data_IF_535244149508
#
_entry.id   IF_535244149508
#
_cell.length_a   1.000
_cell.length_b   1.000
_cell.length_c   1.000
_cell.angle_alpha   90.00
_cell.angle_beta   90.00
_cell.angle_gamma   90.00
#
_symmetry.space_group_name_H-M   'P 1'
#
loop_
_entity.id
_entity.type
_entity.pdbx_description
1 polymer ?
#
# COMPACT_ATOMS: atom_id res chain seq x y z
N UNK A 1 2.80 -2.07 19.97
CA UNK A 1 3.43 -2.96 18.64
C UNK A 1 3.25 -2.48 17.53
N UNK A 2 4.42 -1.66 16.90
CA UNK A 2 4.17 -0.93 15.79
C UNK A 2 4.54 -2.26 14.63
N UNK A 3 3.41 -2.24 13.87
CA UNK A 3 3.88 -2.77 12.68
C UNK A 3 3.73 -2.03 11.93
N UNK A 4 5.50 -1.87 10.80
CA UNK A 4 5.65 -1.27 10.19
C UNK A 4 5.26 -1.94 9.14
N UNK A 5 4.69 -1.93 7.95
CA UNK A 5 4.50 -2.32 6.65
C UNK A 5 5.71 -3.08 6.14
N UNK A 6 5.56 -4.49 6.13
CA UNK A 6 6.76 -4.80 5.47
C UNK A 6 6.74 -5.30 4.08
N UNK A 7 7.52 -4.57 3.59
CA UNK A 7 8.14 -5.00 2.11
C UNK A 7 8.73 -5.91 1.58
N UNK A 8 7.71 -7.02 1.29
CA UNK A 8 8.21 -8.57 1.07
C UNK A 8 8.16 -8.20 -0.97
N UNK A 9 9.46 -8.21 -1.54
CA UNK A 9 8.86 -8.27 -2.94
C UNK A 9 8.43 -9.98 -3.38
N UNK A 10 7.19 -10.32 -3.91
CA UNK A 10 6.70 -11.08 -4.59
C UNK A 10 7.63 -12.17 -5.93
N UNK A 11 8.42 -12.37 -5.71
CA UNK A 11 9.15 -13.02 -7.26
C UNK A 11 8.25 -14.23 -7.35
N UNK A 12 8.14 -14.32 -8.43
CA UNK A 12 7.58 -15.42 -9.45
C UNK A 12 8.48 -16.22 -9.77
N UNK A 13 9.17 -17.53 -8.73
CA UNK A 13 9.65 -18.37 -9.42
C UNK A 13 8.96 -19.79 -8.41
N UNK A 14 8.39 -20.52 -8.94
CA UNK A 14 7.93 -21.77 -9.12
C UNK A 14 8.79 -22.59 -9.72
N UNK A 15 9.56 -23.00 -8.94
CA UNK A 15 10.61 -24.55 -8.81
C UNK A 15 9.72 -25.68 -9.01
N UNK A 16 9.51 -26.20 -10.04
CA UNK A 16 9.26 -28.22 -9.82
C UNK A 16 10.01 -28.55 -8.94
N UNK A 17 9.29 -29.17 -7.84
CA UNK A 17 9.66 -30.13 -7.16
C UNK A 17 8.80 -31.65 -6.71
N UNK A 18 10.09 -32.09 -7.28
CA UNK A 18 9.53 -33.66 -7.30
C UNK A 18 9.39 -34.20 -5.69
N UNK A 19 8.74 -34.84 -5.29
CA UNK A 19 8.28 -35.69 -3.98
C UNK A 19 9.01 -36.65 -3.61
N UNK A 20 10.16 -36.86 -2.78
CA UNK A 20 10.61 -37.72 -2.09
C UNK A 20 10.57 -37.34 -0.56
N UNK A 21 9.86 -38.82 0.35
CA UNK A 21 9.44 -38.03 1.65
C UNK A 21 10.88 -37.91 2.76
N UNK A 22 10.07 -37.11 3.97
CA UNK A 22 11.20 -36.96 5.14
C UNK A 22 10.39 -36.19 6.11
N UNK A 23 10.34 -36.73 6.91
CA UNK A 23 9.71 -36.41 8.84
C UNK A 23 10.39 -35.24 9.06
N UNK A 24 10.09 -34.05 8.78
CA UNK A 24 10.24 -32.35 9.87
C UNK A 24 9.43 -32.25 10.24
N UNK A 25 9.39 -31.09 11.66
CA UNK A 25 9.01 -30.29 12.30
C UNK A 25 8.63 -29.22 11.85
N UNK A 26 6.80 -28.81 11.36
CA UNK A 26 6.01 -28.47 10.97
C UNK A 26 6.58 -26.47 11.25
N UNK A 27 7.69 -25.80 10.62
CA UNK A 27 7.96 -23.85 10.66
C UNK A 27 6.51 -23.98 9.23
N UNK A 28 5.54 -23.51 10.32
CA UNK A 28 4.33 -22.81 8.89
C UNK A 28 4.76 -21.73 8.10
N UNK A 29 5.91 -22.02 7.01
CA UNK A 29 6.35 -21.35 5.69
C UNK A 29 4.53 -21.20 5.00
N UNK A 30 4.14 -20.14 5.31
CA UNK A 30 2.89 -20.54 4.61
C UNK A 30 3.56 -19.63 2.94
N UNK A 31 3.63 -20.86 2.08
CA UNK A 31 3.96 -20.45 0.86
C UNK A 31 2.95 -19.63 0.24
N UNK A 32 3.38 -18.14 0.23
CA UNK A 32 2.66 -17.34 -0.22
C UNK A 32 2.29 -16.90 -1.53
N UNK A 33 1.62 -17.72 -2.78
CA UNK A 33 1.14 -17.53 -3.96
C UNK A 33 0.10 -16.21 -4.12
N UNK A 34 1.14 -15.58 -5.00
CA UNK A 34 0.50 -14.28 -5.46
C UNK A 34 0.37 -14.79 -7.10
N UNK A 35 -0.89 -15.23 -7.39
CA UNK A 35 -1.70 -15.54 -8.99
C UNK A 35 -2.23 -14.36 -9.57
N UNK A 36 -1.41 -14.10 -11.13
CA UNK A 36 -2.02 -13.24 -11.62
C UNK A 36 -3.09 -13.78 -13.07
N UNK A 37 -3.94 -13.52 -13.63
CA UNK A 37 -4.38 -13.83 -15.07
C UNK A 37 -3.92 -12.62 -15.94
N UNK A 38 -3.65 -12.73 -17.03
CA UNK A 38 -3.22 -12.10 -18.58
C UNK A 38 -4.11 -12.86 -18.89
N UNK A 39 -5.18 -11.93 -20.27
CA UNK A 39 -5.52 -12.61 -21.45
C UNK A 39 -4.19 -12.99 -22.45
N UNK A 40 -4.00 -13.99 -23.10
CA UNK A 40 -3.10 -14.47 -24.07
C UNK A 40 -2.26 -13.65 -24.69
N UNK A 41 -2.94 -12.56 -25.63
CA UNK A 41 -2.12 -11.37 -26.34
C UNK A 41 -3.40 -9.88 -26.35
N UNK A 42 -2.46 -9.29 -25.93
CA UNK A 42 -3.27 -7.66 -26.22
C UNK A 42 -2.11 -7.01 -27.04
N UNK A 43 -2.32 -6.39 -27.72
CA UNK A 43 -1.75 -5.42 -28.50
C UNK A 43 -2.10 -4.22 -27.52
N UNK A 44 -1.96 -4.35 -25.74
CA UNK A 44 -1.93 -3.85 -25.01
C UNK A 44 -1.36 -2.39 -24.64
N UNK A 45 -1.61 -1.21 -24.55
CA UNK A 45 -1.19 0.36 -23.78
C UNK A 45 -1.72 0.10 -22.59
N UNK A 46 -2.31 -1.17 -22.26
CA UNK A 46 -2.81 -1.23 -20.61
C UNK A 46 -2.31 -3.00 -20.19
N UNK A 47 -1.82 -3.32 -19.02
CA UNK A 47 -1.60 -4.25 -17.97
C UNK A 47 -2.72 -4.67 -16.83
N UNK A 48 -3.78 -5.61 -16.98
CA UNK A 48 -5.03 -5.24 -16.27
C UNK A 48 -4.97 -6.88 -15.41
N UNK A 49 -5.04 -6.79 -14.03
CA UNK A 49 -5.16 -7.91 -13.88
C UNK A 49 -6.01 -8.21 -12.38
N UNK A 50 -5.72 -9.00 -11.47
CA UNK A 50 -6.09 -9.56 -10.17
C UNK A 50 -5.38 -9.87 -9.48
N UNK A 51 -5.25 -9.40 -7.96
CA UNK A 51 -4.57 -10.46 -7.01
C UNK A 51 -5.37 -11.07 -6.29
N UNK A 52 -4.62 -12.58 -6.26
CA UNK A 52 -5.38 -13.00 -5.28
C UNK A 52 -4.68 -13.45 -4.02
N UNK A 53 -5.21 -13.45 -2.96
CA UNK A 53 -4.60 -13.80 -1.45
C UNK A 53 -5.01 -15.66 -1.13
N UNK A 54 -4.04 -16.54 -1.31
CA UNK A 54 -4.38 -17.99 -0.88
C UNK A 54 -4.42 -18.30 -0.24
N UNK A 55 -4.78 -19.13 1.46
CA UNK A 55 -4.02 -19.22 2.55
C UNK A 55 -5.43 -19.01 3.79
N UNK A 56 -4.24 -19.24 4.94
CA UNK A 56 -5.27 -18.88 6.32
C UNK A 56 -5.09 -17.47 5.71
N UNK A 57 -6.58 -16.21 5.98
CA UNK A 57 -6.37 -15.08 6.32
C UNK A 57 -5.56 -14.56 7.83
N UNK A 58 -4.85 -14.18 8.57
CA UNK A 58 -4.19 -13.98 9.88
C UNK A 58 -5.37 -13.18 9.88
N UNK A 59 -5.31 -13.53 11.86
CA UNK A 59 -6.76 -12.78 12.18
C UNK A 59 -5.94 -11.57 12.75
N UNK A 60 -7.53 -10.65 12.40
CA UNK A 60 -6.81 -9.18 13.30
C UNK A 60 -7.05 -9.26 14.85
N UNK A 61 -5.86 -8.80 15.33
CA UNK A 61 -6.22 -8.25 16.42
C UNK A 61 -6.88 -7.13 16.78
N UNK A 62 -7.24 -6.67 18.21
CA UNK A 62 -7.50 -5.41 18.73
C UNK A 62 -6.83 -4.61 19.28
N UNK A 63 -6.46 -2.88 19.27
CA UNK A 63 -5.44 -2.56 19.68
C UNK A 63 -6.86 -1.77 20.80
N UNK A 64 -6.79 -1.47 21.95
CA UNK A 64 -7.42 -0.80 22.59
C UNK A 64 -7.17 1.41 22.74
N UNK A 65 -8.14 2.13 22.01
CA UNK A 65 -7.81 3.80 22.27
C UNK A 65 -8.01 3.99 23.20
N UNK A 66 -6.59 4.65 23.90
CA UNK A 66 -7.05 5.61 25.02
C UNK A 66 -6.91 7.02 25.07
N UNK A 67 -6.91 7.76 23.50
CA UNK A 67 -6.71 9.15 23.38
C UNK A 67 -8.12 9.41 22.43
N UNK A 68 -8.80 10.42 22.75
CA UNK A 68 -10.09 10.72 21.79
C UNK A 68 -11.10 10.02 21.96
N UNK A 69 -11.22 8.61 22.53
CA UNK A 69 -11.81 7.81 22.31
C UNK A 69 -13.04 8.16 22.64
N UNK A 70 -13.82 9.43 22.65
CA UNK A 70 -14.90 9.99 22.28
C UNK A 70 -15.64 9.90 20.82
N UNK A 71 -14.15 10.42 20.14
CA UNK A 71 -14.10 10.63 18.46
C UNK A 71 -13.45 9.14 17.88
N UNK A 72 -12.49 8.36 18.42
CA UNK A 72 -11.72 7.25 17.50
C UNK A 72 -12.54 6.51 18.02
N UNK A 73 -13.41 6.22 18.70
CA UNK A 73 -13.92 4.87 19.46
C UNK A 73 -13.10 4.15 20.82
N UNK A 74 -13.10 3.29 21.57
CA UNK A 74 -12.68 2.65 22.51
C UNK A 74 -11.73 1.80 21.87
N UNK A 75 -11.83 0.69 21.18
CA UNK A 75 -10.70 0.05 20.63
C UNK A 75 -11.02 -0.17 19.02
N UNK A 76 -9.49 -0.48 18.11
CA UNK A 76 -9.63 -1.00 16.61
C UNK A 76 -9.40 -2.71 16.33
N UNK A 77 -9.66 -2.59 15.24
CA UNK A 77 -8.93 -4.41 14.43
C UNK A 77 -7.84 -3.47 13.74
N UNK A 78 -6.97 -4.47 14.33
CA UNK A 78 -5.64 -4.00 13.45
C UNK A 78 -5.37 -5.14 12.51
N UNK A 79 -5.85 -5.31 11.30
CA UNK A 79 -6.12 -6.19 10.16
C UNK A 79 -4.84 -6.00 9.24
N UNK A 80 -4.16 -6.90 9.36
CA UNK A 80 -2.47 -7.04 8.89
C UNK A 80 -2.58 -6.93 7.11
N UNK A 81 -3.59 -7.83 6.78
CA UNK A 81 -3.90 -7.72 5.07
C UNK A 81 -5.89 -7.40 5.41
N UNK A 82 -6.58 -7.16 4.09
CA UNK A 82 -7.42 -7.01 3.72
C UNK A 82 -7.80 -7.85 2.27
N UNK A 83 -8.33 -9.06 2.67
CA UNK A 83 -8.89 -10.14 1.71
C UNK A 83 -10.30 -9.65 1.65
N UNK A 84 -10.60 -9.40 0.32
CA UNK A 84 -11.92 -10.00 -0.10
C UNK A 84 -13.21 -11.23 0.23
N UNK A 85 -14.35 -11.38 -0.02
CA UNK A 85 -15.13 -12.69 0.47
C UNK A 85 -14.85 -13.63 -0.46
N UNK A 86 -14.51 -12.86 -1.90
CA UNK A 86 -13.83 -13.55 -3.48
C UNK A 86 -12.19 -13.91 -3.49
N UNK A 87 -11.92 -13.77 -2.21
CA UNK A 87 -10.04 -13.82 -2.21
C UNK A 87 -9.46 -12.56 -2.63
N UNK A 88 -9.70 -11.83 -3.51
CA UNK A 88 -9.08 -11.05 -3.68
C UNK A 88 -8.57 -10.24 -2.68
N UNK A 89 -7.18 -9.44 -3.08
CA UNK A 89 -6.28 -8.81 -2.01
C UNK A 89 -5.86 -7.79 -1.90
N UNK A 90 -6.43 -6.52 -1.12
CA UNK A 90 -6.57 -5.19 -1.63
C UNK A 90 -5.18 -4.94 -0.81
N UNK A 91 -4.73 -3.31 -1.27
CA UNK A 91 -3.94 -3.00 -1.07
C UNK A 91 -2.21 -3.14 -1.83
N UNK A 92 -2.52 -4.11 -2.55
CA UNK A 92 -0.99 -4.41 -3.12
C UNK A 92 -0.65 -3.60 -3.79
N UNK A 93 0.41 -3.56 -3.78
CA UNK A 93 1.30 -2.02 -4.96
C UNK A 93 2.03 -2.86 -6.09
N UNK A 94 1.67 -2.58 -6.73
CA UNK A 94 2.23 -3.50 -8.27
C UNK A 94 2.73 -1.92 -9.12
N UNK A 95 4.19 -2.39 -9.92
CA UNK A 95 4.70 -1.72 -10.72
C UNK A 95 5.69 -2.50 -12.05
N UNK A 96 6.06 -1.88 -12.90
CA UNK A 96 6.76 -2.43 -13.99
C UNK A 96 8.16 -2.50 -13.39
N UNK A 97 8.99 -3.60 -13.68
CA UNK A 97 10.26 -3.77 -13.57
C UNK A 97 10.85 -3.33 -14.07
N UNK A 98 12.43 -2.42 -13.87
CA UNK A 98 13.27 -1.77 -15.30
C UNK A 98 12.71 -1.16 -15.84
N UNK A 99 11.77 -0.70 -15.77
CA UNK A 99 11.29 1.06 -16.79
C UNK A 99 12.23 2.23 -16.14
N UNK A 100 12.99 2.76 -17.19
CA UNK A 100 13.54 3.73 -17.08
C UNK A 100 13.05 4.86 -16.62
N UNK A 101 13.77 5.63 -15.59
CA UNK A 101 13.22 7.06 -14.90
C UNK A 101 12.30 7.64 -16.14
N UNK A 102 10.81 8.29 -16.45
CA UNK A 102 10.47 9.06 -16.71
C UNK A 102 9.66 9.82 -15.40
N UNK A 103 9.71 11.14 -15.81
CA UNK A 103 8.58 12.02 -15.25
C UNK A 103 7.25 11.67 -15.59
N UNK A 104 6.76 11.55 -14.81
CA UNK A 104 4.73 11.31 -14.77
C UNK A 104 4.52 12.45 -14.94
N UNK A 105 3.71 12.51 -16.13
CA UNK A 105 2.34 13.57 -16.75
C UNK A 105 1.30 13.45 -15.70
N UNK A 106 1.49 12.81 -14.65
CA UNK A 106 0.67 13.06 -13.12
C UNK A 106 0.74 14.73 -12.90
N UNK A 107 -0.66 15.42 -13.05
CA UNK A 107 -0.78 16.93 -12.63
C UNK A 107 -1.57 16.79 -11.48
N UNK A 108 -2.21 15.73 -11.20
CA UNK A 108 -3.21 15.25 -9.91
C UNK A 108 -2.25 14.93 -8.93
N UNK A 109 -2.86 16.15 -7.67
CA UNK A 109 -1.83 16.19 -6.15
C UNK A 109 -2.24 14.16 -6.02
N UNK A 110 -1.74 13.53 -5.15
CA UNK A 110 -1.97 12.52 -4.07
C UNK A 110 -2.57 13.22 -3.10
N UNK A 111 -4.10 12.37 -3.08
CA UNK A 111 -4.87 13.64 -1.91
C UNK A 111 -4.59 12.05 -0.85
N UNK A 112 -4.13 12.50 0.50
CA UNK A 112 -4.26 11.45 1.94
C UNK A 112 -5.02 12.67 3.10
N UNK A 113 -6.14 12.09 3.36
CA UNK A 113 -6.66 13.00 4.45
C UNK A 113 -7.18 11.67 5.81
N UNK A 114 -6.59 12.40 6.67
CA UNK A 114 -7.05 12.01 8.00
C UNK A 114 -8.25 11.63 8.23
N UNK A 115 -9.53 10.84 8.23
CA UNK A 115 -10.31 10.24 7.97
C UNK A 115 -10.99 9.44 9.11
N UNK A 116 -12.10 9.33 10.02
CA UNK A 116 -12.18 8.08 11.19
C UNK A 116 -11.17 7.93 11.73
N UNK A 117 -10.57 8.79 12.23
CA UNK A 117 -9.49 7.95 13.00
C UNK A 117 -8.34 7.05 12.04
N UNK A 118 -8.41 7.45 10.64
CA UNK A 118 -7.47 6.19 9.73
C UNK A 118 -7.20 7.46 8.83
N UNK A 119 -5.96 6.89 7.86
CA UNK A 119 -5.19 7.90 6.99
C UNK A 119 -5.80 7.33 5.44
N UNK A 120 -6.66 7.85 4.99
CA UNK A 120 -7.37 7.30 3.41
C UNK A 120 -6.51 8.03 2.21
N UNK A 121 -6.24 7.53 1.26
CA UNK A 121 -6.08 6.07 1.50
C UNK A 121 -4.52 5.51 2.51
N UNK A 122 -5.28 4.31 3.23
CA UNK A 122 -4.56 3.25 3.63
C UNK A 122 -3.29 2.92 3.40
N UNK A 123 -2.91 2.58 1.76
CA UNK A 123 -1.80 2.24 0.99
C UNK A 123 -1.55 2.75 -0.25
N UNK A 124 -0.83 3.64 -1.10
CA UNK A 124 -0.48 4.16 -2.25
C UNK A 124 0.87 4.31 -2.81
N UNK A 125 0.36 5.09 -4.19
CA UNK A 125 1.45 4.68 -4.86
C UNK A 125 1.77 6.09 -5.81
N UNK A 126 2.91 6.76 -5.58
CA UNK A 126 2.88 7.53 -5.93
C UNK A 126 4.11 7.91 -7.19
N UNK A 127 4.13 9.23 -8.13
CA UNK A 127 5.73 9.08 -8.83
C UNK A 127 6.20 10.48 -8.26
N UNK A 128 7.26 10.74 -8.34
CA UNK A 128 8.53 11.71 -8.29
C UNK A 128 7.81 13.15 -9.18
N UNK A 129 8.01 13.82 -8.36
CA UNK A 129 7.44 15.57 -8.53
C UNK A 129 5.86 15.37 -8.51
N UNK A 130 5.20 14.19 -8.15
CA UNK A 130 3.73 14.36 -7.68
C UNK A 130 3.69 15.10 -6.49
N UNK A 131 2.97 15.85 -6.45
CA UNK A 131 2.68 16.16 -5.49
C UNK A 131 1.68 15.52 -4.54
N UNK A 132 1.92 15.58 -2.70
CA UNK A 132 0.78 15.27 -1.77
C UNK A 132 0.36 16.13 -1.15
N UNK A 133 -1.40 16.24 -1.18
CA UNK A 133 -1.80 17.14 -0.43
C UNK A 133 -2.67 15.80 0.65
N UNK A 134 -2.10 16.65 2.18
CA UNK A 134 -2.27 16.08 3.05
C UNK A 134 -3.36 17.05 4.07
N UNK A 135 -4.78 16.08 4.17
CA UNK A 135 -5.82 16.43 4.91
C UNK A 135 -6.47 16.28 6.06
N UNK A 136 -7.15 17.18 7.16
CA UNK A 136 -7.83 16.55 7.82
C UNK A 136 -9.11 17.04 7.87
N UNK A 137 -10.12 15.96 8.65
CA UNK A 137 -11.49 15.60 8.35
C UNK A 137 -12.25 15.28 9.46
N UNK A 138 -11.54 15.03 10.46
CA UNK A 138 -11.91 14.53 12.04
C UNK A 138 -12.03 15.41 12.92
N UNK A 139 -13.17 15.38 13.99
CA UNK A 139 -13.52 16.45 14.44
C UNK A 139 -12.04 16.83 15.87
N UNK A 140 -11.16 15.76 15.86
CA UNK A 140 -9.87 16.06 16.29
C UNK A 140 -8.56 16.21 16.02
N UNK A 141 -7.97 16.75 16.33
CA UNK A 141 -6.57 17.07 15.79
C UNK A 141 -5.45 15.76 15.65
N UNK A 142 -5.00 15.55 14.83
CA UNK A 142 -4.05 14.55 13.73
C UNK A 142 -2.80 15.27 13.79
N UNK A 143 -1.70 14.66 13.69
CA UNK A 143 -0.46 14.31 12.98
C UNK A 143 -0.14 13.62 11.91
N UNK A 144 0.34 14.38 10.69
CA UNK A 144 0.87 13.52 9.90
C UNK A 144 2.51 13.12 9.53
N UNK A 145 2.62 12.21 10.06
CA UNK A 145 4.43 11.93 9.94
C UNK A 145 4.61 11.25 8.66
N UNK A 146 5.45 11.40 7.59
CA UNK A 146 5.68 10.45 6.42
C UNK A 146 6.86 10.37 6.74
N UNK A 147 7.64 9.03 6.91
CA UNK A 147 8.54 9.40 6.70
C UNK A 147 9.13 7.83 5.72
N UNK A 148 10.72 8.45 5.25
CA UNK A 148 11.48 7.10 4.79
C UNK A 148 12.42 6.28 5.43
N UNK A 149 12.72 5.56 5.98
CA UNK A 149 13.84 4.56 6.73
C UNK A 149 14.74 5.77 7.74
N UNK A 150 15.41 6.39 7.01
CA UNK A 150 16.32 7.35 7.73
C UNK A 150 16.05 8.55 7.45
N UNK A 151 15.13 9.40 7.41
CA UNK A 151 14.40 10.74 7.82
C UNK A 151 13.24 11.13 7.23
N UNK A 152 12.13 12.11 8.15
CA UNK A 152 11.02 12.60 7.85
C UNK A 152 11.33 13.05 6.54
N UNK A 153 9.85 13.38 5.83
CA UNK A 153 9.46 13.84 4.75
C UNK A 153 8.53 14.77 5.18
N UNK A 154 7.92 14.49 5.75
CA UNK A 154 6.79 15.71 6.29
C UNK A 154 6.57 15.24 8.07
N UNK A 155 5.82 16.03 8.77
CA UNK A 155 5.25 16.16 9.70
C UNK A 155 4.81 17.30 10.36
N UNK A 156 3.69 17.06 10.14
CA UNK A 156 2.57 18.50 9.96
C UNK A 156 1.50 17.83 10.98
N UNK A 157 1.25 18.46 11.69
CA UNK A 157 -0.08 19.01 12.63
C UNK A 157 -1.11 19.32 11.79
N UNK A 158 -2.39 18.97 11.72
CA UNK A 158 -3.62 18.99 11.34
C UNK A 158 -4.53 19.36 11.87
N UNK A 159 -5.10 20.48 12.31
CA UNK A 159 -6.31 20.90 13.12
C UNK A 159 -7.97 20.19 12.83
N UNK A 160 -8.40 19.97 13.46
CA UNK A 160 -9.95 19.73 12.96
C UNK A 160 -10.30 20.43 11.70
N UNK A 161 -10.91 19.82 10.60
CA UNK A 161 -11.38 19.95 9.67
C UNK A 161 -10.23 21.01 8.48
N UNK A 162 -8.88 20.95 8.80
CA UNK A 162 -8.07 21.61 8.16
C UNK A 162 -7.93 21.43 6.73
N UNK A 163 -7.73 22.02 5.88
CA UNK A 163 -7.60 22.07 4.62
C UNK A 163 -6.02 21.39 4.19
N UNK A 164 -5.34 21.53 5.24
CA UNK A 164 -3.81 21.09 5.07
C UNK A 164 -2.42 21.69 4.23
N UNK A 165 -2.13 20.76 3.51
CA UNK A 165 -0.70 21.38 2.99
C UNK A 165 -0.27 20.58 1.88
N UNK A 166 0.33 20.93 1.33
CA UNK A 166 0.61 20.11 -0.43
C UNK A 166 2.13 20.45 -0.55
N UNK A 167 2.88 19.04 -0.42
CA UNK A 167 4.31 19.09 -0.96
C UNK A 167 4.80 18.33 -1.86
N UNK A 168 5.50 18.48 -2.68
CA UNK A 168 6.00 17.53 -3.91
C UNK A 168 6.83 16.07 -3.36
N UNK A 169 6.93 15.34 -3.77
CA UNK A 169 8.07 14.17 -3.66
C UNK A 169 9.47 14.12 -4.69
N UNK A 170 10.38 14.43 -3.85
CA UNK A 170 11.48 14.39 -5.13
C UNK A 170 12.38 13.43 -4.67
N UNK A 171 12.37 12.10 -4.15
CA UNK A 171 13.06 10.81 -4.72
C UNK A 171 12.12 9.21 -4.20
N UNK A 172 12.69 8.89 -4.98
CA UNK A 172 11.55 7.61 -4.89
C UNK A 172 12.19 6.99 -3.80
N UNK A 173 11.28 5.24 -3.48
CA UNK A 173 11.18 4.50 -2.63
C UNK A 173 10.18 4.53 -1.46
N UNK A 174 10.06 3.96 -0.43
CA UNK A 174 9.17 3.28 0.52
C UNK A 174 9.01 4.56 1.22
N UNK A 175 8.09 5.02 1.74
CA UNK A 175 7.57 5.69 2.83
C UNK A 175 6.44 5.36 3.92
N UNK A 176 6.47 5.47 5.33
CA UNK A 176 5.53 5.05 6.27
C UNK A 176 4.95 6.26 6.55
N UNK A 177 3.56 6.17 7.07
CA UNK A 177 2.85 7.27 7.34
C UNK A 177 2.41 6.88 8.66
N UNK A 178 2.55 7.58 9.97
CA UNK A 178 2.15 7.49 11.40
C UNK A 178 1.13 8.90 11.84
N UNK A 179 0.54 8.70 12.44
CA UNK A 179 0.21 9.51 13.68
C UNK A 179 0.78 9.59 14.94
N UNK A 180 1.58 10.86 15.50
CA UNK A 180 2.10 10.76 16.39
C UNK A 180 1.42 10.65 17.89
N UNK A 181 0.20 11.51 17.87
CA UNK A 181 -0.81 11.32 18.45
C UNK A 181 -1.62 9.94 18.83
N UNK A 182 -1.95 9.33 17.84
CA UNK A 182 -2.80 8.00 17.40
C UNK A 182 -1.43 7.03 17.04
N UNK A 183 -1.07 6.46 17.92
CA UNK A 183 0.15 5.70 17.30
C UNK A 183 -0.44 4.25 16.61
N UNK A 184 -1.96 4.11 16.83
CA UNK A 184 -2.49 3.42 16.23
C UNK A 184 -3.16 3.31 14.70
N UNK A 185 -2.71 4.54 14.03
CA UNK A 185 -3.06 5.14 12.62
C UNK A 185 -1.67 4.78 11.82
N UNK A 186 -1.92 4.21 10.87
CA UNK A 186 -0.74 3.99 9.66
C UNK A 186 -1.32 3.53 8.61
N UNK A 187 -0.15 4.15 7.63
CA UNK A 187 -0.34 4.12 6.62
C UNK A 187 1.24 3.89 5.56
N UNK A 188 1.36 3.84 4.21
CA UNK A 188 1.96 3.24 3.43
C UNK A 188 1.99 3.85 2.14
N UNK A 189 3.21 4.65 1.61
CA UNK A 189 3.02 5.30 0.36
C UNK A 189 4.29 4.75 -0.22
N UNK A 190 4.77 4.21 -1.61
CA UNK A 190 5.44 3.55 -2.68
C UNK A 190 5.93 4.57 -3.66
N UNK A 191 7.11 5.39 -3.29
CA UNK A 191 7.11 6.82 -4.53
C UNK A 191 7.91 6.38 -5.53
N UNK A 192 7.91 5.83 -6.40
CA UNK A 192 8.30 5.17 -7.62
C UNK A 192 8.94 6.69 -8.98
N UNK A 193 9.89 6.52 -9.52
CA UNK A 193 10.73 6.82 -10.34
C UNK A 193 9.91 7.27 -12.26
N UNK A 194 8.95 6.39 -12.10
CA UNK A 194 8.37 6.19 -13.51
C UNK A 194 6.67 6.07 -12.92
N UNK A 195 5.98 6.29 -14.05
CA UNK A 195 4.17 6.54 -13.78
C UNK A 195 3.39 5.49 -14.07
N UNK A 196 4.16 4.16 -14.05
CA UNK A 196 4.26 2.71 -14.48
C UNK A 196 3.52 1.99 -13.34
N UNK A 197 2.53 2.43 -12.09
CA UNK A 197 2.53 1.98 -10.61
C UNK A 197 1.01 1.89 -10.96
N UNK A 198 0.16 1.01 -9.71
CA UNK A 198 -0.93 0.82 -9.10
C UNK A 198 -1.29 0.04 -7.92
N UNK A 199 -2.45 0.32 -7.41
CA UNK A 199 -2.54 -0.17 -5.80
C UNK A 199 -3.99 -0.95 -6.50
N UNK A 200 -4.16 -2.19 -5.96
CA UNK A 200 -4.72 -3.27 -5.94
C UNK A 200 -6.13 -2.38 -4.94
N UNK A 201 -7.33 -2.73 -5.78
CA UNK A 201 -8.58 -1.91 -5.22
C UNK A 201 -9.79 -3.01 -4.24
N UNK A 202 -10.51 -3.16 -3.65
CA UNK A 202 -11.10 -3.43 -2.39
C UNK A 202 -11.34 -5.43 -3.17
N UNK A 203 -11.27 -5.39 -4.49
CA UNK A 203 -11.56 -6.78 -5.24
C UNK A 203 -10.19 -7.18 -5.42
N UNK A 204 -8.64 -6.41 -5.21
CA UNK A 204 -7.93 -7.03 -5.47
C UNK A 204 -7.51 -6.84 -7.14
N UNK A 205 -8.31 -6.20 -7.99
CA UNK A 205 -8.07 -5.58 -9.22
C UNK A 205 -7.13 -4.39 -9.36
N UNK A 206 -6.33 -4.31 -10.51
CA UNK A 206 -5.46 -3.33 -11.05
C UNK A 206 -5.51 -3.18 -12.24
N UNK A 207 -4.87 -2.07 -12.73
CA UNK A 207 -5.24 -1.76 -14.14
C UNK A 207 -3.96 -0.69 -14.07
N UNK A 208 -2.46 -0.55 -14.83
CA UNK A 208 -1.42 0.13 -15.53
C UNK A 208 -1.97 0.25 -17.10
N UNK A 209 -1.34 1.77 -17.34
CA UNK A 209 -2.09 2.23 -18.24
C UNK A 209 -1.01 3.10 -19.29
N UNK A 210 -1.04 3.35 -20.49
CA UNK A 210 -0.23 4.35 -21.17
C UNK A 210 1.46 3.44 -21.82
N UNK A 211 1.56 2.19 -21.43
CA UNK A 211 2.33 1.04 -22.06
C UNK A 211 2.54 1.32 -23.28
N UNK A 212 4.00 1.38 -24.09
CA UNK A 212 3.63 0.90 -25.31
C UNK A 212 4.01 -0.56 -25.26
N UNK A 213 3.50 -1.05 -26.62
CA UNK A 213 3.85 -2.57 -26.70
C UNK A 213 4.85 -3.26 -26.67
N UNK A 214 5.16 -4.20 -25.57
CA UNK A 214 6.41 -4.65 -25.05
C UNK A 214 6.29 -6.08 -24.06
N UNK A 215 7.07 -6.01 -23.90
CA UNK A 215 7.25 -7.41 -22.43
C UNK A 215 7.73 -6.72 -21.28
N UNK A 216 6.82 -7.13 -20.31
CA UNK A 216 6.89 -6.24 -19.23
C UNK A 216 6.45 -7.44 -17.85
N UNK A 217 7.64 -7.16 -16.59
CA UNK A 217 7.76 -7.43 -15.23
C UNK A 217 6.93 -6.80 -14.55
N UNK A 218 6.23 -7.32 -13.66
CA UNK A 218 6.02 -6.88 -12.61
C UNK A 218 6.30 -7.14 -11.16
#
# INVERSE_FOLDING_TARGET
>A
MNTHPIWSKLGTKSPLFRSTGGLLFGIFLANMTVEYSFPDIILATDIQGQVFYRGPVPESTTIPITKDSEVCGTSRKNTPIRVHTSGGLQHVIISIQGHPDTDSDQTQDYVLTNKGCEFYPAVGTVSINQKIHVSNKDAILHNTHIRTTDRAFLNVVLLPDSKGITKPFKKPGPMTIQCNKHPFMAGAIYVFAHPFHTTTDEQGLFRISGLTPGVYTL
#
